data_IF_996832826717
#
_entry.id   IF_996832826717
#
_cell.length_a   1.000
_cell.length_b   1.000
_cell.length_c   1.000
_cell.angle_alpha   90.00
_cell.angle_beta   90.00
_cell.angle_gamma   90.00
#
_symmetry.space_group_name_H-M   'P 1'
#
loop_
_entity.id
_entity.type
_entity.pdbx_description
1 polymer ?
#
# COMPACT_ATOMS: atom_id res chain seq x y z
N UNK A 1 -8.39 6.13 2.39
CA UNK A 1 -7.74 6.84 2.78
C UNK A 1 -6.86 6.82 4.03
N UNK A 2 -7.57 6.66 5.24
CA UNK A 2 -7.11 6.40 6.46
C UNK A 2 -6.20 4.34 6.64
N UNK A 3 -6.81 3.71 6.19
CA UNK A 3 -6.20 2.28 5.94
C UNK A 3 -4.85 2.46 5.46
N UNK A 4 -4.81 2.63 4.34
CA UNK A 4 -3.52 2.75 3.94
C UNK A 4 -2.79 4.05 4.65
N UNK A 5 -2.93 4.77 4.86
CA UNK A 5 -1.88 5.66 6.17
C UNK A 5 -1.21 4.99 6.81
N UNK A 6 -2.11 4.53 7.92
CA UNK A 6 -1.72 2.91 8.55
C UNK A 6 -1.30 1.99 8.65
N UNK A 7 -1.17 1.62 7.21
CA UNK A 7 -0.60 0.11 6.75
C UNK A 7 0.88 0.97 5.98
N UNK A 8 1.01 2.52 5.71
CA UNK A 8 1.97 2.79 5.08
C UNK A 8 3.22 3.05 6.22
N UNK A 9 2.56 3.72 7.20
CA UNK A 9 3.56 3.65 8.92
C UNK A 9 3.83 2.63 9.12
N UNK A 10 3.00 1.31 9.60
CA UNK A 10 3.51 0.43 9.95
C UNK A 10 4.65 -0.60 8.79
N UNK A 11 4.53 -0.28 7.68
CA UNK A 11 5.95 -0.84 6.72
C UNK A 11 7.05 0.40 7.06
N UNK A 12 6.91 1.09 7.15
CA UNK A 12 7.91 2.20 8.02
C UNK A 12 8.43 1.90 9.11
N UNK A 13 7.34 1.36 10.00
CA UNK A 13 8.20 1.03 11.35
C UNK A 13 9.02 -0.59 11.41
N UNK A 14 8.00 -1.16 10.32
CA UNK A 14 9.06 -2.80 9.99
C UNK A 14 10.18 -2.61 9.20
N UNK A 15 10.29 -1.55 8.55
CA UNK A 15 11.26 -1.12 8.08
C UNK A 15 12.65 -0.85 8.25
N UNK A 16 12.45 0.20 9.43
CA UNK A 16 13.46 1.02 9.89
C UNK A 16 13.94 -0.16 11.24
N UNK A 17 13.12 -1.67 11.66
CA UNK A 17 13.76 -2.00 12.63
C UNK A 17 14.18 -3.23 12.10
N UNK A 18 14.06 -3.37 11.08
CA UNK A 18 14.52 -4.78 10.35
C UNK A 18 15.81 -4.96 10.65
N UNK A 19 16.77 -4.08 10.57
CA UNK A 19 18.21 -3.94 10.89
C UNK A 19 18.61 -4.49 12.18
N UNK A 20 17.83 -3.75 13.47
CA UNK A 20 17.58 -4.53 14.76
C UNK A 20 17.50 -5.45 15.07
N UNK A 21 15.94 -6.22 14.68
CA UNK A 21 15.38 -7.05 14.82
C UNK A 21 15.12 -8.51 14.05
N UNK A 22 15.68 -8.35 12.86
CA UNK A 22 15.85 -9.23 11.82
C UNK A 22 14.46 -10.12 11.92
N UNK A 23 13.69 -9.11 11.19
CA UNK A 23 12.05 -9.70 11.48
C UNK A 23 11.91 -10.51 9.76
N UNK A 24 13.21 -10.18 8.74
CA UNK A 24 12.95 -10.45 7.19
C UNK A 24 13.68 -12.21 7.49
N UNK A 25 14.28 -12.14 8.89
CA UNK A 25 15.65 -13.43 8.49
C UNK A 25 14.97 -14.45 9.18
N UNK A 26 13.65 -14.53 10.21
CA UNK A 26 12.92 -15.31 10.82
C UNK A 26 12.74 -16.53 10.11
N UNK A 27 12.93 -17.49 11.06
CA UNK A 27 12.48 -18.85 10.49
C UNK A 27 11.30 -19.12 11.08
N UNK A 28 10.65 -20.31 10.59
CA UNK A 28 9.37 -20.86 11.02
C UNK A 28 8.93 -20.79 12.05
N UNK A 29 9.54 -20.77 13.00
CA UNK A 29 8.67 -21.11 14.81
C UNK A 29 9.06 -19.56 15.25
N UNK A 30 9.76 -18.79 14.55
CA UNK A 30 10.12 -16.96 15.34
C UNK A 30 8.40 -16.86 14.65
N UNK A 31 8.54 -16.68 13.36
CA UNK A 31 7.29 -15.96 12.47
C UNK A 31 6.13 -16.51 13.13
N UNK A 32 6.41 -17.67 13.57
CA UNK A 32 4.93 -18.11 14.46
C UNK A 32 4.47 -17.02 15.23
N UNK A 33 5.67 -16.76 16.13
CA UNK A 33 5.16 -16.16 17.09
C UNK A 33 5.61 -14.28 17.04
N UNK A 34 5.71 -13.87 15.49
CA UNK A 34 5.54 -12.90 15.36
C UNK A 34 4.61 -12.19 15.68
N UNK A 35 3.31 -11.40 16.10
CA UNK A 35 2.22 -11.05 16.54
C UNK A 35 2.72 -9.60 16.30
N UNK A 36 1.20 -8.42 16.60
CA UNK A 36 1.41 -7.23 16.28
C UNK A 36 1.81 -6.43 17.81
N UNK A 37 1.56 -7.56 18.86
CA UNK A 37 1.83 -6.91 20.01
C UNK A 37 3.12 -6.79 20.03
N UNK A 38 4.07 -8.51 19.93
CA UNK A 38 5.34 -8.57 19.76
C UNK A 38 6.12 -7.56 19.56
N UNK A 39 5.88 -7.19 17.64
CA UNK A 39 6.33 -6.03 17.33
C UNK A 39 6.44 -4.26 18.05
N UNK A 40 5.52 -4.06 18.32
CA UNK A 40 5.10 -3.27 18.80
C UNK A 40 5.60 -2.64 19.80
N UNK A 41 5.38 -4.08 21.37
CA UNK A 41 6.16 -3.74 22.29
C UNK A 41 7.49 -4.21 22.27
N UNK A 42 8.45 -4.91 21.83
CA UNK A 42 9.22 -4.98 21.45
C UNK A 42 10.01 -3.76 20.84
N UNK A 43 9.70 -2.91 20.00
CA UNK A 43 10.06 -1.69 19.40
C UNK A 43 10.09 -0.09 20.59
N UNK A 44 8.83 -0.59 21.12
CA UNK A 44 8.58 0.32 22.27
C UNK A 44 9.62 0.51 23.52
N UNK A 45 10.01 -0.58 23.98
CA UNK A 45 10.66 -1.21 24.96
C UNK A 45 11.87 -1.24 24.92
N UNK A 46 12.55 -0.69 23.52
CA UNK A 46 13.93 -0.71 23.03
C UNK A 46 14.84 0.55 23.05
N UNK A 47 15.61 0.73 23.90
CA UNK A 47 16.45 1.81 24.12
C UNK A 47 17.65 2.14 23.44
N UNK A 48 17.46 1.12 22.00
CA UNK A 48 18.36 1.16 20.97
C UNK A 48 18.10 2.92 20.50
N UNK A 49 19.03 3.98 20.03
CA UNK A 49 19.00 5.14 19.30
C UNK A 49 18.67 4.90 17.97
N UNK A 50 19.33 3.88 17.17
CA UNK A 50 18.88 3.34 15.74
C UNK A 50 17.59 3.22 15.23
N UNK A 51 16.54 2.67 16.77
CA UNK A 51 15.38 2.84 16.68
C UNK A 51 14.30 4.34 17.22
N UNK A 52 14.90 4.98 17.18
CA UNK A 52 14.34 6.27 17.75
C UNK A 52 13.09 6.94 16.39
N UNK A 53 13.32 6.54 15.38
CA UNK A 53 12.60 6.76 14.32
C UNK A 53 11.00 5.88 14.04
N UNK A 54 11.46 4.67 14.56
CA UNK A 54 10.30 3.76 14.04
C UNK A 54 9.84 3.53 15.39
N UNK A 55 10.08 3.69 16.83
CA UNK A 55 9.29 4.24 17.93
C UNK A 55 8.22 5.19 17.98
N UNK A 56 9.38 6.39 17.33
CA UNK A 56 8.28 7.52 16.82
C UNK A 56 6.82 7.52 15.83
N UNK A 57 7.04 6.29 14.72
CA UNK A 57 6.10 5.87 13.73
C UNK A 57 5.17 4.90 14.76
N UNK A 58 5.60 3.92 15.12
CA UNK A 58 4.66 3.28 16.74
C UNK A 58 4.08 4.12 17.15
N UNK A 59 4.50 4.95 18.07
CA UNK A 59 3.37 5.98 18.79
C UNK A 59 2.66 6.54 17.77
N UNK A 60 3.03 7.45 17.15
CA UNK A 60 1.85 8.24 16.30
C UNK A 60 0.69 7.20 15.76
N UNK A 61 1.39 6.02 15.31
CA UNK A 61 0.42 4.83 15.13
C UNK A 61 -0.65 4.67 16.04
N UNK A 62 -0.18 4.23 16.95
CA UNK A 62 -0.86 3.73 18.59
C UNK A 62 -1.79 5.15 18.86
N UNK A 63 -1.17 5.84 19.08
CA UNK A 63 -1.92 7.06 19.34
C UNK A 63 -2.85 8.10 18.02
N UNK A 64 -2.71 7.49 16.68
CA UNK A 64 -3.98 7.75 15.80
C UNK A 64 -3.28 8.54 15.31
N UNK A 65 -2.11 9.49 15.24
CA UNK A 65 -1.54 10.55 14.41
C UNK A 65 -0.96 10.24 12.86
N UNK A 66 -1.97 9.80 12.52
CA UNK A 66 -1.75 8.99 11.03
C UNK A 66 -0.85 9.78 9.59
N UNK A 67 -0.40 9.34 8.97
CA UNK A 67 -0.20 9.96 8.29
C UNK A 67 -1.07 10.95 6.81
N UNK A 68 -1.19 12.02 6.42
CA UNK A 68 -1.66 12.45 6.03
C UNK A 68 -1.79 12.67 4.31
N UNK A 69 -2.89 11.67 3.23
CA UNK A 69 -2.72 11.60 2.22
C UNK A 69 -2.95 13.22 1.84
N UNK A 70 -1.93 13.95 0.78
CA UNK A 70 -1.83 15.02 0.30
C UNK A 70 -1.80 15.43 -1.22
N UNK A 71 -1.85 13.81 -1.79
CA UNK A 71 -2.50 13.78 -3.73
C UNK A 71 -2.47 12.26 -3.51
N UNK A 72 -3.81 12.30 -4.06
CA UNK A 72 -4.17 10.88 -4.43
C UNK A 72 -4.86 10.98 -6.67
N UNK A 73 -3.93 9.84 -7.16
CA UNK A 73 -4.41 9.91 -8.42
C UNK A 73 -4.70 8.50 -8.88
N UNK A 74 -5.71 7.98 -9.65
CA UNK A 74 -5.92 6.57 -10.20
C UNK A 74 -5.42 6.95 -11.88
N UNK A 75 -4.45 5.79 -11.88
CA UNK A 75 -3.37 5.97 -13.18
C UNK A 75 -4.09 4.97 -14.01
N UNK A 76 -4.62 5.77 -15.15
CA UNK A 76 -4.73 4.41 -15.95
C UNK A 76 -3.63 3.14 -16.74
N UNK A 77 -2.87 3.02 -16.14
CA UNK A 77 -1.90 2.84 -16.93
C UNK A 77 -1.71 1.31 -15.78
N UNK A 78 -1.17 -0.03 -16.19
CA UNK A 78 -1.59 -1.07 -15.69
C UNK A 78 0.03 -1.63 -15.13
N UNK A 79 0.80 -0.29 -15.52
CA UNK A 79 2.49 0.05 -14.82
C UNK A 79 2.21 0.05 -13.56
N UNK A 80 2.61 -0.75 -12.52
CA UNK A 80 3.15 -0.30 -11.07
C UNK A 80 4.41 0.54 -11.70
N UNK A 81 4.13 1.88 -10.40
CA UNK A 81 5.19 2.58 -10.47
C UNK A 81 6.45 1.88 -9.51
N UNK A 82 7.57 1.39 -10.77
CA UNK A 82 8.80 1.41 -10.39
C UNK A 82 9.29 1.63 -9.15
N UNK A 83 9.84 1.34 -8.16
CA UNK A 83 11.01 1.72 -7.14
C UNK A 83 11.91 2.81 -7.59
N UNK A 84 12.11 2.92 -8.54
CA UNK A 84 12.99 4.00 -9.15
C UNK A 84 12.29 5.24 -9.04
N UNK A 85 10.99 5.27 -9.81
CA UNK A 85 10.77 6.73 -10.49
C UNK A 85 9.52 7.05 -9.04
N UNK A 86 9.36 5.99 -8.11
CA UNK A 86 8.90 6.31 -7.09
C UNK A 86 9.76 7.28 -5.98
N UNK A 87 11.28 7.01 -6.04
CA UNK A 87 12.41 7.49 -5.17
C UNK A 87 12.27 8.67 -6.14
N UNK A 88 12.37 8.95 -7.59
CA UNK A 88 13.07 10.00 -8.05
C UNK A 88 11.69 11.11 -7.82
N UNK A 89 10.34 11.08 -8.27
CA UNK A 89 8.97 11.35 -7.25
C UNK A 89 9.25 11.63 -5.98
N UNK A 90 9.77 11.22 -4.87
CA UNK A 90 10.05 11.66 -3.76
C UNK A 90 10.91 12.71 -3.49
N UNK A 91 12.46 12.34 -4.52
CA UNK A 91 13.24 13.71 -3.97
C UNK A 91 12.52 14.77 -5.06
N UNK A 92 12.31 14.45 -5.94
CA UNK A 92 11.85 15.98 -6.53
C UNK A 92 10.47 16.67 -5.86
N UNK A 93 9.71 15.97 -4.98
CA UNK A 93 8.97 16.70 -4.43
C UNK A 93 9.61 17.11 -3.26
N UNK A 94 10.68 16.73 -2.47
CA UNK A 94 11.41 17.18 -1.46
C UNK A 94 12.39 18.27 -1.60
N UNK A 95 12.62 18.21 -2.98
CA UNK A 95 13.31 19.96 -3.58
C UNK A 95 12.39 20.68 -3.45
N UNK A 96 11.20 20.76 -4.11
CA UNK A 96 10.62 21.47 -4.38
C UNK A 96 9.54 22.25 -2.94
N UNK A 97 9.41 21.27 -1.94
CA UNK A 97 8.91 21.35 -0.73
C UNK A 97 9.29 22.06 -0.05
N UNK A 98 10.43 21.71 0.04
CA UNK A 98 11.65 21.74 1.12
C UNK A 98 11.87 21.17 2.75
N UNK A 99 10.68 19.97 2.39
CA UNK A 99 10.29 19.10 3.01
C UNK A 99 12.01 17.44 3.02
N UNK A 100 12.14 17.28 3.82
CA UNK A 100 12.91 16.14 3.90
C UNK A 100 12.55 14.80 3.22
N UNK A 101 12.96 13.76 2.47
CA UNK A 101 12.84 13.24 1.62
C UNK A 101 12.21 11.92 2.58
N UNK A 102 12.62 11.92 3.57
CA UNK A 102 12.63 10.49 5.05
C UNK A 102 10.66 11.14 5.59
N UNK A 103 10.43 12.57 5.06
CA UNK A 103 9.05 12.63 5.18
C UNK A 103 8.45 12.48 4.56
N UNK A 104 8.40 12.38 3.15
CA UNK A 104 7.38 12.41 1.92
C UNK A 104 7.20 10.45 1.64
N UNK A 105 5.95 10.06 1.85
CA UNK A 105 5.64 8.49 0.94
C UNK A 105 4.75 8.09 -0.03
N UNK A 106 5.66 7.86 -1.08
CA UNK A 106 5.00 7.76 -2.05
C UNK A 106 4.62 6.11 -2.52
N UNK A 107 3.72 6.20 -2.10
CA UNK A 107 2.70 5.05 -2.19
C UNK A 107 2.17 4.65 -3.74
N UNK A 108 2.18 3.50 -4.41
CA UNK A 108 1.74 3.29 -5.61
C UNK A 108 0.97 1.81 -5.36
N UNK A 109 -0.62 1.69 -5.34
CA UNK A 109 -0.64 0.40 -5.03
C UNK A 109 -1.68 -0.21 -6.15
N UNK A 110 -1.27 -1.41 -6.70
CA UNK A 110 -2.29 -2.37 -7.66
C UNK A 110 -3.34 -3.00 -7.16
N UNK A 111 -4.49 -2.25 -7.34
CA UNK A 111 -5.67 -3.69 -6.63
C UNK A 111 -6.91 -4.10 -7.70
N UNK A 112 -7.15 -5.15 -7.80
CA UNK A 112 -7.91 -5.57 -8.67
C UNK A 112 -9.44 -4.43 -8.73
N UNK A 113 -10.04 -4.33 -9.48
CA UNK A 113 -11.27 -3.51 -9.71
C UNK A 113 -12.03 -4.38 -9.26
N UNK A 114 -12.36 -5.82 -9.12
CA UNK A 114 -13.37 -6.54 -8.60
C UNK A 114 -12.22 -7.69 -7.92
N UNK A 115 -12.41 -7.58 -6.58
CA UNK A 115 -11.84 -8.66 -5.67
C UNK A 115 -11.20 -10.29 -5.69
N UNK A 116 -12.22 -10.52 -6.63
CA UNK A 116 -12.47 -12.08 -7.50
C UNK A 116 -11.40 -12.25 -8.32
N UNK A 117 -11.05 -11.40 -8.90
CA UNK A 117 -10.61 -10.63 -10.53
C UNK A 117 -8.76 -11.79 -9.99
N UNK A 118 -8.56 -12.72 -11.04
CA UNK A 118 -7.64 -13.58 -10.97
C UNK A 118 -6.03 -12.48 -10.76
N UNK A 119 -5.47 -13.08 -10.59
CA UNK A 119 -3.99 -12.23 -10.67
C UNK A 119 -3.62 -12.70 -11.66
N UNK A 120 -2.91 -12.21 -12.86
CA UNK A 120 -2.27 -12.33 -14.21
C UNK A 120 -1.93 -13.54 -14.16
N UNK A 121 -1.37 -14.38 -13.29
CA UNK A 121 -1.07 -16.19 -13.16
C UNK A 121 -1.96 -17.25 -12.85
N UNK A 122 -3.27 -16.68 -12.06
CA UNK A 122 -4.12 -18.00 -11.15
C UNK A 122 -5.88 -17.60 -12.33
N UNK A 123 -5.93 -18.69 -13.42
CA UNK A 123 -7.16 -19.07 -13.95
C UNK A 123 -7.95 -19.27 -12.72
N UNK A 124 -8.80 -18.79 -12.39
CA UNK A 124 -9.83 -18.76 -11.20
C UNK A 124 -11.03 -19.25 -12.24
N UNK A 125 -11.49 -20.42 -11.78
CA UNK A 125 -12.42 -20.93 -12.56
C UNK A 125 -14.27 -20.61 -11.44
N UNK A 126 -15.00 -20.28 -11.87
CA UNK A 126 -16.52 -20.65 -10.92
C UNK A 126 -17.36 -21.16 -11.67
N UNK A 127 -18.17 -22.34 -10.69
CA UNK A 127 -19.21 -23.05 -10.95
C UNK A 127 -20.65 -22.15 -11.39
N UNK A 128 -20.79 -21.43 -12.33
CA UNK A 128 -22.23 -21.63 -12.90
C UNK A 128 -23.21 -22.62 -12.55
N UNK A 129 -24.77 -22.09 -12.12
CA UNK A 129 -25.49 -22.95 -12.04
C UNK A 129 -26.61 -22.21 -13.09
N UNK A 130 -27.10 -22.98 -13.52
CA UNK A 130 -27.86 -22.52 -14.88
C UNK A 130 -29.31 -23.71 -14.54
N UNK A 131 -30.43 -22.95 -14.27
CA UNK A 131 -31.99 -23.36 -14.33
C UNK A 131 -32.42 -23.48 -16.15
N UNK A 132 -32.60 -24.60 -16.59
CA UNK A 132 -33.07 -24.46 -18.14
C UNK A 132 -34.52 -25.70 -17.91
N UNK A 133 -35.30 -25.61 -18.27
CA UNK A 133 -36.72 -26.42 -17.91
C UNK A 133 -36.90 -27.29 -16.95
N UNK A 134 -36.43 -27.11 -15.40
CA UNK A 134 -36.60 -27.30 -14.67
C UNK A 134 -35.28 -28.24 -13.81
N UNK A 135 -34.24 -28.33 -14.69
CA UNK A 135 -32.94 -28.80 -14.76
C UNK A 135 -31.74 -28.21 -14.43
N UNK A 136 -31.21 -28.45 -13.28
CA UNK A 136 -30.00 -27.53 -13.62
C UNK A 136 -28.91 -27.99 -13.51
N UNK A 137 -28.24 -27.21 -14.20
CA UNK A 137 -26.45 -27.33 -14.98
C UNK A 137 -25.65 -27.07 -14.05
N UNK A 138 -24.90 -27.47 -14.42
CA UNK A 138 -23.67 -26.51 -13.27
C UNK A 138 -22.36 -26.81 -14.42
N UNK A 139 -21.80 -25.35 -14.86
CA UNK A 139 -20.78 -25.52 -15.76
C UNK A 139 -19.76 -24.45 -15.73
N UNK A 140 -18.67 -25.20 -15.38
CA UNK A 140 -17.16 -24.71 -14.49
C UNK A 140 -17.46 -23.79 -15.74
N UNK A 141 -16.81 -22.24 -15.95
CA UNK A 141 -16.54 -21.23 -16.71
C UNK A 141 -14.58 -20.31 -15.58
N UNK A 142 -14.13 -19.94 -16.81
CA UNK A 142 -13.22 -19.30 -16.33
C UNK A 142 -13.86 -17.63 -16.07
N UNK A 143 -13.48 -17.48 -14.82
CA UNK A 143 -14.10 -15.70 -14.80
C UNK A 143 -13.69 -14.58 -15.88
N UNK A 144 -12.87 -14.67 -16.69
CA UNK A 144 -12.61 -13.50 -17.61
C UNK A 144 -13.54 -14.30 -18.93
N UNK A 145 -14.17 -15.38 -18.83
CA UNK A 145 -15.14 -15.55 -20.02
C UNK A 145 -16.23 -15.07 -19.90
N UNK A 146 -16.94 -14.46 -18.22
CA UNK A 146 -18.03 -13.96 -18.37
C UNK A 146 -18.00 -12.30 -18.76
N UNK A 147 -18.95 -12.11 -19.65
CA UNK A 147 -18.86 -10.75 -20.33
C UNK A 147 -19.23 -9.47 -19.09
N UNK A 148 -19.82 -9.40 -18.57
CA UNK A 148 -20.06 -8.69 -17.75
C UNK A 148 -18.72 -8.41 -16.71
N UNK A 149 -18.00 -9.47 -16.00
CA UNK A 149 -16.62 -9.48 -15.61
C UNK A 149 -16.04 -9.12 -16.04
N UNK A 150 -15.35 -9.97 -17.54
CA UNK A 150 -14.34 -9.24 -18.16
C UNK A 150 -14.88 -7.64 -18.64
N UNK A 151 -15.70 -7.02 -18.73
CA UNK A 151 -16.31 -5.83 -19.18
C UNK A 151 -15.52 -4.98 -18.06
N UNK A 152 -16.03 -5.37 -16.72
CA UNK A 152 -16.03 -4.74 -15.03
C UNK A 152 -14.30 -4.85 -14.69
N UNK A 153 -13.74 -6.10 -14.95
CA UNK A 153 -12.47 -6.61 -14.75
C UNK A 153 -11.37 -5.54 -14.98
N UNK A 154 -10.54 -5.25 -14.40
CA UNK A 154 -9.74 -4.34 -14.50
C UNK A 154 -8.43 -4.10 -13.43
N UNK A 155 -7.35 -3.58 -13.37
CA UNK A 155 -7.02 -2.76 -12.13
C UNK A 155 -6.39 -1.48 -11.93
N UNK A 156 -7.02 -1.10 -10.84
CA UNK A 156 -6.94 0.29 -10.61
C UNK A 156 -5.34 0.86 -9.95
N UNK A 157 -4.48 1.61 -10.30
CA UNK A 157 -3.20 1.15 -9.63
C UNK A 157 -3.62 3.24 -9.33
N UNK A 158 -3.52 3.11 -8.28
CA UNK A 158 -3.66 4.63 -7.41
C UNK A 158 -2.25 5.12 -6.83
N UNK A 159 -2.00 5.76 -6.96
CA UNK A 159 -0.89 6.75 -6.73
C UNK A 159 -0.90 7.81 -5.22
N UNK A 160 -0.68 7.86 -4.31
CA UNK A 160 -0.73 8.74 -3.18
C UNK A 160 0.67 9.15 -2.52
N UNK A 161 0.54 10.15 -2.31
CA UNK A 161 1.89 10.83 -1.33
C UNK A 161 1.06 10.83 0.02
N UNK A 162 1.81 10.71 0.93
CA UNK A 162 1.34 10.82 2.04
C UNK A 162 2.67 11.86 3.22
N UNK A 163 2.41 12.55 3.71
CA UNK A 163 3.56 13.41 4.69
C UNK A 163 2.79 13.49 6.64
N UNK A 164 3.25 13.61 7.13
CA UNK A 164 2.94 14.09 8.47
C UNK A 164 2.18 15.82 8.20
N UNK A 165 1.46 15.72 9.33
CA UNK A 165 0.39 17.43 9.32
C UNK A 165 1.02 18.43 9.28
N UNK A 166 2.50 18.18 10.06
CA UNK A 166 2.93 19.61 9.96
C UNK A 166 3.65 20.24 8.72
N UNK A 167 4.07 19.10 7.36
CA UNK A 167 4.17 18.97 6.40
C UNK A 167 3.38 19.47 4.95
N UNK A 168 2.22 19.60 5.79
CA UNK A 168 0.78 18.96 4.46
C UNK A 168 0.68 19.64 3.26
N UNK A 169 0.61 21.04 3.43
CA UNK A 169 0.31 22.41 2.94
C UNK A 169 1.59 22.45 2.31
N UNK A 170 2.98 22.45 2.39
CA UNK A 170 3.91 22.52 1.43
C UNK A 170 3.90 21.35 0.56
N UNK A 171 3.81 20.28 0.79
CA UNK A 171 3.93 18.94 0.40
C UNK A 171 2.86 18.69 -0.95
N UNK A 172 1.69 18.64 -0.32
CA UNK A 172 0.77 19.22 -1.60
C UNK A 172 0.83 20.20 -2.38
N UNK A 173 0.87 21.02 -2.32
CA UNK A 173 1.43 22.29 -3.18
C UNK A 173 2.44 21.68 -4.28
N UNK A 174 3.32 21.34 -3.59
CA UNK A 174 4.53 20.32 -4.82
C UNK A 174 3.90 19.86 -5.48
N UNK A 175 3.31 18.77 -4.48
CA UNK A 175 2.74 17.35 -5.35
C UNK A 175 1.84 17.93 -6.74
N UNK A 176 0.65 18.65 -5.87
CA UNK A 176 -0.03 19.26 -7.42
C UNK A 176 0.53 19.65 -8.35
N UNK A 177 1.81 20.26 -8.35
CA UNK A 177 2.27 21.15 -9.26
C UNK A 177 3.12 20.45 -10.01
N UNK A 178 3.92 19.13 -9.51
CA UNK A 178 4.39 18.39 -10.38
C UNK A 178 3.91 17.45 -11.03
N UNK A 179 2.37 16.97 -10.22
CA UNK A 179 1.72 16.18 -10.92
C UNK A 179 0.20 16.02 -11.64
N UNK A 180 -0.05 17.46 -11.52
CA UNK A 180 -1.67 18.40 -11.58
C UNK A 180 -1.95 18.35 -12.89
N UNK A 181 -0.30 18.38 -13.84
CA UNK A 181 -0.39 18.75 -15.22
C UNK A 181 -0.03 17.21 -15.94
N UNK A 182 -0.58 16.44 -14.81
CA UNK A 182 -0.54 15.00 -16.05
C UNK A 182 -1.60 14.82 -16.44
N UNK A 183 -2.60 15.22 -17.28
CA UNK A 183 -3.79 14.65 -18.19
C UNK A 183 -3.76 13.68 -18.63
#
# INVERSE_FOLDING_TARGET
KTVRAAEVMLLEVLRLSDDEFGFSTFNLNEFVNLTDEYVLSSLLSSKSSKLKRARQFALDYQNRKLLKCVFERILTSRTILKKTRADELRTTISKKSKVPENEIFVDSSVTPSIPLAPSKNESKSIILISNENGKSFAKEMLISEIPVVSSISGFMNILRIYTHEKNRKKVEIAAKSILGDLK
#
